data_IF_965016335429
#
_entry.id   IF_965016335429
#
_cell.length_a   1.000
_cell.length_b   1.000
_cell.length_c   1.000
_cell.angle_alpha   90.00
_cell.angle_beta   90.00
_cell.angle_gamma   90.00
#
_symmetry.space_group_name_H-M   'P 1'
#
loop_
_entity.id
_entity.type
_entity.pdbx_description
1 polymer ?
#
# COMPACT_ATOMS: atom_id res chain seq x y z
N UNK A 1 -43.25 4.09 41.51
CA UNK A 1 -41.63 4.38 40.54
C UNK A 1 -41.93 6.04 40.03
N UNK A 2 -41.78 6.91 40.34
CA UNK A 2 -41.79 8.21 39.72
C UNK A 2 -41.16 8.49 38.68
N UNK A 3 -41.82 8.98 37.81
CA UNK A 3 -40.90 9.44 36.27
C UNK A 3 -39.63 9.58 36.04
N UNK A 4 -39.38 10.61 36.80
CA UNK A 4 -37.96 11.04 37.43
C UNK A 4 -37.15 10.23 37.93
N UNK A 5 -37.03 9.22 37.84
CA UNK A 5 -36.26 7.76 38.62
C UNK A 5 -36.28 7.43 37.69
N UNK A 6 -36.86 6.42 36.33
CA UNK A 6 -36.54 6.25 35.32
C UNK A 6 -35.80 7.15 34.27
N UNK A 7 -36.19 8.82 34.37
CA UNK A 7 -35.10 9.05 33.53
C UNK A 7 -33.47 9.20 34.16
N UNK A 8 -33.39 9.10 35.17
CA UNK A 8 -31.97 9.33 35.77
C UNK A 8 -31.42 8.10 35.26
N UNK A 9 -31.86 7.08 35.59
CA UNK A 9 -31.25 5.73 35.56
C UNK A 9 -31.28 5.02 33.93
N UNK A 10 -31.93 6.33 32.49
CA UNK A 10 -31.38 5.90 31.35
C UNK A 10 -30.80 7.02 30.92
N UNK A 11 -30.67 8.02 31.48
CA UNK A 11 -28.98 8.92 31.39
C UNK A 11 -27.85 8.58 31.85
N UNK A 12 -27.75 7.70 33.02
CA UNK A 12 -26.89 7.42 33.59
C UNK A 12 -26.50 5.78 33.04
N UNK A 13 -27.18 5.56 32.50
CA UNK A 13 -27.01 4.07 31.31
C UNK A 13 -26.05 4.47 30.00
N UNK A 14 -26.94 5.76 29.29
CA UNK A 14 -26.29 6.30 28.30
C UNK A 14 -24.81 7.20 28.31
N UNK A 15 -24.66 7.29 29.77
CA UNK A 15 -23.57 8.14 29.41
C UNK A 15 -22.71 7.41 29.97
N UNK A 16 -22.53 5.93 30.98
CA UNK A 16 -21.82 5.09 31.11
C UNK A 16 -21.65 4.10 29.68
N UNK A 17 -22.56 3.97 28.99
CA UNK A 17 -22.22 3.20 27.70
C UNK A 17 -21.38 4.76 26.90
N UNK A 18 -21.81 5.53 26.56
CA UNK A 18 -20.60 6.52 26.00
C UNK A 18 -19.29 6.31 26.63
N UNK A 19 -19.18 6.69 27.74
CA UNK A 19 -17.52 6.56 28.75
C UNK A 19 -17.26 5.35 27.83
N UNK A 20 -17.62 4.42 28.14
CA UNK A 20 -17.20 2.49 28.27
C UNK A 20 -16.63 3.34 26.55
N UNK A 21 -17.56 2.98 25.30
CA UNK A 21 -17.15 3.05 24.07
C UNK A 21 -16.07 3.94 23.35
N UNK A 22 -16.15 5.22 24.45
CA UNK A 22 -15.05 5.98 23.83
C UNK A 22 -13.94 5.46 24.34
N UNK A 23 -13.66 4.79 25.78
CA UNK A 23 -12.47 4.07 26.52
C UNK A 23 -11.95 3.19 25.34
N UNK A 24 -13.13 2.34 24.54
CA UNK A 24 -12.42 1.02 24.31
C UNK A 24 -11.86 1.73 22.58
N UNK A 25 -12.15 2.56 21.78
CA UNK A 25 -12.20 3.31 20.87
C UNK A 25 -10.69 4.25 21.09
N UNK A 26 -10.51 4.38 22.41
CA UNK A 26 -9.37 5.35 22.97
C UNK A 26 -7.73 3.82 23.25
N UNK A 27 -7.91 2.94 23.21
CA UNK A 27 -7.41 1.58 23.29
C UNK A 27 -6.78 0.81 21.97
N UNK A 28 -7.72 1.00 20.93
CA UNK A 28 -7.61 0.69 19.86
C UNK A 28 -6.89 1.97 19.40
N UNK A 29 -7.13 3.23 19.17
CA UNK A 29 -6.09 3.83 18.80
C UNK A 29 -4.64 3.79 18.87
N UNK A 30 -4.54 4.06 20.23
CA UNK A 30 -3.32 3.84 21.29
C UNK A 30 -2.62 2.06 20.40
N UNK A 31 -3.46 0.78 20.53
CA UNK A 31 -2.40 0.10 20.08
C UNK A 31 -2.16 0.04 18.62
N UNK A 32 -3.09 0.91 17.83
CA UNK A 32 -2.56 1.00 16.14
C UNK A 32 -1.57 1.81 15.99
N UNK A 33 -1.46 3.28 16.94
CA UNK A 33 -0.46 3.56 16.73
C UNK A 33 1.13 2.61 17.38
N UNK A 34 0.90 1.84 18.06
CA UNK A 34 1.90 1.37 19.06
C UNK A 34 2.73 0.14 18.18
N UNK A 35 1.89 -0.33 17.22
CA UNK A 35 2.23 -1.46 16.18
C UNK A 35 2.93 -0.59 15.09
N UNK A 36 2.12 0.35 14.40
CA UNK A 36 2.61 1.31 13.38
C UNK A 36 4.22 1.90 13.69
N UNK A 37 4.13 2.43 14.77
CA UNK A 37 5.70 2.93 15.48
C UNK A 37 6.76 1.56 15.63
N UNK A 38 6.23 0.37 16.33
CA UNK A 38 6.98 -0.93 16.41
C UNK A 38 7.22 -1.60 14.60
N UNK A 39 6.38 -1.80 13.58
CA UNK A 39 6.47 -2.01 12.27
C UNK A 39 7.97 -1.01 11.56
N UNK A 40 7.84 0.86 11.71
CA UNK A 40 8.64 1.55 11.04
C UNK A 40 10.13 1.22 11.82
N UNK A 41 9.68 1.34 13.05
CA UNK A 41 11.26 0.99 13.99
C UNK A 41 12.56 -0.27 13.72
N UNK A 42 11.17 -1.60 13.56
CA UNK A 42 11.73 -2.72 12.97
C UNK A 42 12.18 -2.66 11.52
N UNK A 43 11.63 -1.30 10.35
CA UNK A 43 11.68 -1.10 9.09
C UNK A 43 13.43 -0.40 9.03
N UNK A 44 13.89 0.10 10.00
CA UNK A 44 14.66 0.65 10.53
C UNK A 44 14.88 2.16 11.11
N UNK A 45 13.70 2.27 10.95
CA UNK A 45 13.51 3.45 12.26
C UNK A 45 12.60 4.71 11.43
N UNK A 46 11.76 5.36 11.99
CA UNK A 46 11.00 6.60 11.53
C UNK A 46 11.79 7.73 10.69
N UNK A 47 13.32 8.25 11.34
CA UNK A 47 14.22 8.65 11.03
C UNK A 47 14.86 8.63 9.62
N UNK A 48 14.65 7.45 9.81
CA UNK A 48 15.83 6.84 8.66
C UNK A 48 14.75 6.74 7.04
N UNK A 49 13.73 6.27 7.34
CA UNK A 49 12.19 6.85 6.47
C UNK A 49 12.52 7.91 6.06
N UNK A 50 11.79 8.81 7.11
CA UNK A 50 11.27 10.54 6.73
C UNK A 50 12.94 10.94 6.16
N UNK A 51 13.90 10.69 6.16
CA UNK A 51 14.97 11.16 5.36
C UNK A 51 15.05 10.70 3.73
N UNK A 52 13.84 9.91 3.45
CA UNK A 52 14.62 9.28 1.82
C UNK A 52 12.95 10.58 1.20
N UNK A 53 13.74 11.04 0.19
CA UNK A 53 12.38 11.88 -0.51
C UNK A 53 12.40 11.68 -1.95
N UNK A 54 13.14 10.24 -2.21
CA UNK A 54 13.06 9.90 -3.62
C UNK A 54 13.52 8.01 -3.66
N UNK A 55 13.18 7.18 -3.85
CA UNK A 55 13.47 5.73 -4.25
C UNK A 55 13.39 5.18 -5.48
N UNK A 56 14.73 4.62 -6.14
CA UNK A 56 14.61 3.75 -7.01
C UNK A 56 14.59 2.46 -6.53
N UNK A 57 13.97 1.76 -6.91
CA UNK A 57 13.96 -0.16 -7.33
C UNK A 57 13.85 -0.59 -7.76
N UNK A 58 15.14 -1.68 -8.38
CA UNK A 58 15.04 -2.25 -9.71
C UNK A 58 15.05 -3.94 -9.09
N UNK A 59 14.55 -4.77 -10.48
CA UNK A 59 14.42 -6.21 -10.14
C UNK A 59 13.52 -6.30 -10.98
N UNK A 60 12.85 -8.16 -10.88
CA UNK A 60 12.12 -8.61 -11.99
C UNK A 60 10.99 -8.95 -11.03
N UNK A 61 10.00 -9.29 -12.15
CA UNK A 61 8.80 -9.25 -11.97
C UNK A 61 7.81 -9.93 -13.35
N UNK A 62 7.53 -11.20 -12.71
CA UNK A 62 6.52 -12.16 -13.05
C UNK A 62 4.80 -11.37 -13.88
N UNK A 63 5.13 -11.74 -14.62
CA UNK A 63 3.73 -11.45 -15.66
C UNK A 63 3.00 -12.74 -16.35
N UNK A 64 3.29 -14.24 -15.43
CA UNK A 64 2.68 -15.24 -15.33
C UNK A 64 3.18 -15.99 -16.50
N UNK A 65 3.25 -17.37 -16.65
CA UNK A 65 3.20 -18.24 -17.57
C UNK A 65 5.04 -18.82 -17.33
N UNK A 66 5.48 -18.18 -16.80
CA UNK A 66 7.46 -18.13 -16.69
C UNK A 66 7.75 -16.61 -17.78
N UNK A 67 7.10 -16.16 -17.51
CA UNK A 67 7.51 -14.58 -18.01
C UNK A 67 8.25 -13.49 -17.07
N UNK A 68 9.63 -13.57 -17.19
CA UNK A 68 9.91 -12.54 -16.16
C UNK A 68 10.71 -10.96 -16.68
N UNK A 69 10.38 -10.16 -16.17
CA UNK A 69 10.69 -8.97 -17.46
C UNK A 69 11.55 -7.73 -15.89
N UNK A 70 12.59 -6.78 -16.10
CA UNK A 70 13.00 -6.07 -15.31
C UNK A 70 12.07 -5.06 -15.27
N UNK A 71 11.88 -4.36 -14.20
CA UNK A 71 11.25 -3.36 -13.66
C UNK A 71 12.09 -2.25 -13.07
N UNK A 72 11.68 -0.93 -13.36
CA UNK A 72 12.09 0.33 -12.57
C UNK A 72 11.17 0.80 -11.56
N UNK A 73 10.99 0.96 -10.18
CA UNK A 73 10.24 1.51 -9.56
C UNK A 73 11.13 3.14 -8.94
N UNK A 74 9.93 3.99 -9.64
CA UNK A 74 10.80 5.39 -8.71
C UNK A 74 9.19 6.27 -7.96
N UNK A 75 9.54 6.35 -6.72
CA UNK A 75 9.18 7.24 -6.01
C UNK A 75 9.90 8.77 -5.57
N UNK A 76 8.94 9.50 -5.60
CA UNK A 76 8.95 10.69 -4.83
C UNK A 76 7.96 11.34 -3.88
N UNK A 77 8.27 11.78 -3.03
CA UNK A 77 7.71 12.50 -2.13
C UNK A 77 6.69 13.91 -2.50
N UNK A 78 5.49 14.43 -2.45
CA UNK A 78 4.85 13.20 -1.48
C UNK A 78 3.52 12.65 -2.72
N UNK A 79 3.81 11.04 -2.43
CA UNK A 79 2.65 10.35 -2.96
C UNK A 79 3.14 10.25 -4.70
N UNK A 80 4.06 10.29 -4.73
CA UNK A 80 4.59 9.93 -6.89
C UNK A 80 4.76 8.97 -6.72
N UNK A 81 4.28 7.93 -7.63
CA UNK A 81 5.42 6.39 -8.21
C UNK A 81 5.19 6.52 -9.51
N UNK A 82 6.04 6.19 -10.38
CA UNK A 82 6.45 5.34 -11.40
C UNK A 82 6.30 3.87 -11.59
N UNK A 83 6.17 3.23 -12.25
CA UNK A 83 6.56 1.63 -12.61
C UNK A 83 6.67 1.55 -13.96
N UNK A 84 8.08 1.06 -14.25
CA UNK A 84 8.51 0.83 -15.74
C UNK A 84 8.70 -0.14 -15.82
N UNK A 85 8.68 -0.70 -17.01
CA UNK A 85 9.00 -2.44 -17.21
C UNK A 85 9.26 -2.55 -18.86
N UNK A 86 9.51 -3.52 -19.22
CA UNK A 86 10.03 -3.89 -21.18
C UNK A 86 9.54 -5.00 -21.08
N UNK A 87 8.64 -4.88 -21.96
CA UNK A 87 7.61 -6.61 -22.54
C UNK A 87 8.32 -6.65 -23.81
N UNK A 88 7.90 -7.64 -24.42
CA UNK A 88 8.33 -7.69 -26.29
C UNK A 88 8.98 -6.44 -26.87
N UNK A 89 9.80 -5.79 -26.32
CA UNK A 89 11.26 -4.89 -26.46
C UNK A 89 9.78 -3.43 -26.03
N UNK A 90 9.14 -3.56 -26.12
CA UNK A 90 7.95 -2.21 -25.55
C UNK A 90 7.97 -2.05 -24.35
N UNK A 91 8.31 -0.83 -24.26
CA UNK A 91 8.48 0.25 -22.72
C UNK A 91 6.57 0.25 -22.03
N UNK A 92 6.35 -0.47 -21.20
CA UNK A 92 5.09 0.07 -20.39
C UNK A 92 5.64 0.86 -19.29
N UNK A 93 4.69 2.01 -18.77
CA UNK A 93 4.87 3.05 -17.73
C UNK A 93 3.53 3.11 -17.32
N UNK A 94 3.65 2.80 -15.73
CA UNK A 94 2.74 3.91 -15.30
C UNK A 94 2.83 4.59 -13.62
N UNK A 95 2.37 5.86 -14.02
CA UNK A 95 2.53 6.88 -13.04
C UNK A 95 1.66 7.36 -12.22
N UNK A 96 1.70 7.70 -11.30
CA UNK A 96 0.65 8.28 -10.45
C UNK A 96 1.46 9.59 -9.66
N UNK A 97 0.91 10.67 -9.52
CA UNK A 97 1.28 11.82 -8.81
C UNK A 97 0.94 12.57 -8.25
N UNK A 98 0.04 11.67 -7.11
CA UNK A 98 -0.31 11.86 -5.91
C UNK A 98 -2.18 12.44 -5.65
N UNK A 99 -2.50 12.70 -6.98
CA UNK A 99 -4.17 13.10 -7.59
C UNK A 99 -4.48 12.32 -8.71
N UNK A 100 -3.77 12.08 -9.76
CA UNK A 100 -4.10 11.33 -11.09
C UNK A 100 -3.58 10.69 -11.45
N UNK A 101 -3.78 9.14 -12.62
CA UNK A 101 -2.73 8.34 -12.95
C UNK A 101 -2.36 8.91 -14.59
N UNK A 102 -1.33 8.48 -14.99
CA UNK A 102 -1.66 8.09 -16.54
C UNK A 102 -0.39 6.64 -16.89
N UNK A 103 -0.86 6.38 -18.04
CA UNK A 103 -0.09 5.55 -18.23
C UNK A 103 0.19 5.11 -19.82
N UNK A 104 1.92 3.74 -20.41
CA UNK A 104 1.22 3.34 -21.86
C UNK A 104 1.40 2.08 -21.61
N UNK A 105 0.75 1.61 -22.24
CA UNK A 105 1.21 0.02 -22.52
C UNK A 105 1.00 -0.19 -23.62
N UNK A 106 1.89 -0.24 -24.90
CA UNK A 106 2.14 -0.52 -25.99
C UNK A 106 1.85 -1.63 -26.70
N UNK A 107 2.22 -2.76 -25.39
CA UNK A 107 1.60 -4.00 -25.94
C UNK A 107 -0.37 -4.35 -26.10
N UNK A 108 -0.67 -3.44 -25.49
CA UNK A 108 -2.11 -3.50 -25.69
C UNK A 108 -2.65 -2.82 -26.77
N UNK A 109 -1.78 -2.67 -27.71
CA UNK A 109 -2.02 -1.79 -28.59
C UNK A 109 -2.24 -0.05 -28.39
N UNK A 110 -1.98 0.80 -27.40
CA UNK A 110 -2.13 1.70 -26.85
C UNK A 110 -0.52 2.20 -26.59
N UNK A 111 -0.36 2.80 -28.00
CA UNK A 111 0.91 3.50 -28.56
C UNK A 111 1.35 4.62 -27.66
N UNK A 112 -0.04 5.55 -27.19
CA UNK A 112 -0.06 6.99 -27.00
C UNK A 112 -0.54 6.74 -25.24
N UNK A 113 0.08 8.03 -24.27
CA UNK A 113 -0.22 8.24 -23.15
C UNK A 113 -1.83 8.30 -22.69
N UNK A 114 -2.19 7.72 -21.77
CA UNK A 114 -3.84 7.55 -21.77
C UNK A 114 -3.54 7.83 -20.42
N UNK A 115 -4.75 8.99 -19.68
CA UNK A 115 -5.19 8.58 -18.06
C UNK A 115 -5.67 7.20 -17.50
N UNK A 116 -4.92 7.39 -16.22
CA UNK A 116 -5.84 6.16 -16.09
C UNK A 116 -7.02 6.47 -15.25
N UNK A 117 -7.76 5.51 -15.27
CA UNK A 117 -9.55 4.97 -14.45
C UNK A 117 -9.13 5.65 -13.22
N UNK A 118 -10.38 5.85 -12.68
CA UNK A 118 -10.06 6.22 -10.86
C UNK A 118 -10.11 4.75 -10.30
N UNK A 119 -10.77 3.93 -11.12
CA UNK A 119 -10.23 2.56 -10.55
C UNK A 119 -8.49 1.77 -10.67
N UNK A 120 -7.98 2.26 -11.80
CA UNK A 120 -6.34 1.90 -12.09
C UNK A 120 -5.17 2.52 -10.77
N UNK A 121 -6.31 4.29 -10.77
CA UNK A 121 -5.93 4.93 -10.10
C UNK A 121 -5.91 4.38 -8.26
N UNK A 122 -7.01 3.99 -7.97
CA UNK A 122 -6.97 3.07 -6.76
C UNK A 122 -6.62 2.26 -6.36
N UNK A 123 -6.12 1.13 -7.37
CA UNK A 123 -5.30 0.14 -7.47
C UNK A 123 -3.89 0.36 -7.00
N UNK A 124 -3.53 1.27 -7.62
CA UNK A 124 -1.55 2.22 -7.08
C UNK A 124 -1.73 2.24 -5.79
N UNK A 125 -2.61 3.56 -5.16
CA UNK A 125 -2.59 4.31 -4.54
C UNK A 125 -1.55 3.58 -2.80
N UNK A 126 -2.00 2.17 -2.48
CA UNK A 126 -1.18 1.63 -1.54
C UNK A 126 -0.47 1.69 -1.47
N UNK A 127 0.61 2.02 -2.49
CA UNK A 127 1.85 1.47 -2.79
C UNK A 127 2.80 2.84 -2.92
N UNK A 128 1.93 3.73 -2.67
CA UNK A 128 2.78 5.45 -3.04
C UNK A 128 3.57 5.36 -1.74
N UNK A 129 3.24 5.13 -1.22
CA UNK A 129 4.21 5.98 0.04
C UNK A 129 5.32 5.04 0.37
N UNK A 130 6.69 6.34 0.50
CA UNK A 130 7.94 5.84 0.76
C UNK A 130 7.71 4.81 2.06
N UNK A 131 7.26 5.26 3.36
CA UNK A 131 7.50 5.48 4.75
C UNK A 131 6.77 3.62 4.71
N UNK A 132 5.37 3.47 4.02
CA UNK A 132 4.72 2.28 3.70
C UNK A 132 3.70 2.24 4.56
N UNK A 133 2.38 1.37 3.90
CA UNK A 133 1.46 1.72 4.46
C UNK A 133 0.71 1.96 5.41
N UNK A 134 1.13 1.21 6.26
CA UNK A 134 0.68 1.29 8.02
C UNK A 134 1.02 2.64 8.28
N UNK A 135 2.51 2.86 8.35
CA UNK A 135 3.32 4.02 9.38
C UNK A 135 2.44 5.17 8.32
N UNK A 136 2.78 5.31 7.26
CA UNK A 136 2.27 6.86 6.81
C UNK A 136 0.34 6.71 6.49
N UNK A 137 -0.55 5.87 6.95
CA UNK A 137 -1.77 5.85 7.44
C UNK A 137 -2.03 6.49 8.68
N UNK A 138 -1.22 5.89 9.42
CA UNK A 138 -1.39 6.36 11.08
C UNK A 138 -1.06 7.80 11.00
N UNK A 139 0.05 8.27 10.09
CA UNK A 139 0.51 9.50 10.25
C UNK A 139 -0.28 10.73 9.73
N UNK A 140 -0.92 10.22 8.47
CA UNK A 140 -1.98 10.84 7.61
C UNK A 140 -3.16 10.84 8.16
N UNK A 141 -3.55 10.09 9.46
CA UNK A 141 -5.15 10.13 10.45
C UNK A 141 -6.09 9.59 9.62
N UNK A 142 -5.58 8.45 8.40
CA UNK A 142 -6.25 7.27 8.02
C UNK A 142 -7.04 6.85 8.83
N UNK A 143 -7.96 6.23 8.55
CA UNK A 143 -9.02 5.09 9.20
C UNK A 143 -8.05 3.83 9.40
N UNK A 144 -7.68 3.61 10.69
CA UNK A 144 -6.56 2.44 11.31
C UNK A 144 -7.27 1.62 11.63
N UNK A 145 -8.12 0.11 12.17
CA UNK A 145 -8.44 -0.62 13.05
C UNK A 145 -7.66 -1.88 13.32
N UNK A 146 -7.60 -2.15 14.47
CA UNK A 146 -7.80 -3.39 14.59
C UNK A 146 -8.70 -4.69 14.39
N UNK A 147 -8.62 -5.75 13.26
CA UNK A 147 -9.48 -6.64 13.32
C UNK A 147 -8.67 -8.24 14.24
N UNK A 148 -7.81 -8.25 14.29
CA UNK A 148 -7.80 -9.46 15.40
C UNK A 148 -6.47 -10.25 14.72
N UNK A 149 -5.88 -11.49 15.64
CA UNK A 149 -5.01 -12.46 15.42
C UNK A 149 -5.33 -13.59 13.65
N UNK A 150 -4.54 -13.74 13.47
CA UNK A 150 -4.47 -15.17 12.96
C UNK A 150 -2.65 -15.42 12.40
N UNK A 151 -3.18 -16.69 11.62
CA UNK A 151 -1.39 -17.19 11.30
C UNK A 151 -1.21 -17.28 10.01
N UNK A 152 -0.39 -16.32 9.92
CA UNK A 152 0.40 -16.39 8.36
C UNK A 152 1.54 -17.42 8.14
N UNK A 153 1.23 -18.33 7.09
CA UNK A 153 2.69 -19.00 6.88
C UNK A 153 3.44 -19.95 7.98
N UNK A 154 2.77 -20.02 9.20
CA UNK A 154 2.96 -20.55 10.21
C UNK A 154 3.58 -19.36 11.60
N UNK A 155 3.36 -18.11 11.29
CA UNK A 155 3.57 -17.45 12.27
C UNK A 155 2.36 -16.37 12.57
N UNK A 156 2.57 -16.35 13.70
CA UNK A 156 0.99 -15.25 14.89
C UNK A 156 1.11 -13.75 13.79
N UNK A 157 0.24 -13.39 13.69
CA UNK A 157 0.31 -11.92 12.80
C UNK A 157 -0.87 -11.57 13.46
N UNK A 158 -0.66 -9.97 13.42
CA UNK A 158 -2.11 -9.01 14.06
C UNK A 158 -2.44 -8.20 12.62
N UNK A 159 -3.34 -8.56 12.62
CA UNK A 159 -4.26 -8.59 11.41
C UNK A 159 -5.34 -6.95 11.43
N UNK A 160 -4.09 -5.46 10.25
CA UNK A 160 -4.90 -4.13 10.60
C UNK A 160 -6.17 -4.07 9.40
N UNK A 161 -6.73 -3.45 9.98
CA UNK A 161 -8.00 -2.69 8.39
C UNK A 161 -7.40 -1.16 7.97
N UNK A 162 -7.14 -1.00 6.87
CA UNK A 162 -6.44 0.42 6.88
C UNK A 162 -7.81 0.67 5.24
N UNK A 163 -8.05 1.99 5.86
CA UNK A 163 -9.06 2.51 4.75
C UNK A 163 -8.31 3.94 4.03
N UNK A 164 -7.96 3.94 2.90
CA UNK A 164 -7.54 4.73 2.08
C UNK A 164 -8.20 6.08 1.41
N UNK A 165 -8.08 7.38 1.29
CA UNK A 165 -8.83 8.49 0.70
C UNK A 165 -9.95 8.13 -0.15
N UNK A 166 -9.18 7.47 -0.91
CA UNK A 166 -10.60 7.06 -1.79
C UNK A 166 -11.06 6.15 -1.60
N UNK A 167 -11.44 5.51 -0.33
CA UNK A 167 -12.65 5.09 0.26
C UNK A 167 -11.96 3.29 0.16
N UNK A 168 -11.01 2.94 -0.49
CA UNK A 168 -10.33 1.75 -0.48
C UNK A 168 -10.16 1.11 0.73
N UNK A 169 -10.27 -0.02 1.26
CA UNK A 169 -9.79 -1.15 2.29
C UNK A 169 -8.47 -1.78 1.64
N UNK A 170 -7.71 -2.22 2.48
CA UNK A 170 -6.31 -3.10 2.73
C UNK A 170 -6.28 -3.62 4.03
N UNK A 171 -5.88 -5.15 3.89
CA UNK A 171 -5.84 -5.42 5.52
C UNK A 171 -4.17 -5.81 5.41
N UNK A 172 -3.18 -5.33 6.43
CA UNK A 172 -2.22 -5.89 6.46
C UNK A 172 -1.80 -6.23 8.04
N UNK A 173 -0.99 -7.27 7.82
CA UNK A 173 -0.46 -8.64 8.86
C UNK A 173 1.01 -8.01 9.01
N UNK A 174 0.55 -7.71 10.39
CA UNK A 174 2.19 -7.75 11.50
C UNK A 174 2.54 -8.82 11.70
N UNK A 175 3.71 -9.21 11.91
CA UNK A 175 4.19 -10.68 12.63
C UNK A 175 4.59 -9.99 14.28
N UNK A 176 4.28 -10.79 14.90
CA UNK A 176 4.39 -10.26 16.64
C UNK A 176 5.66 -10.21 17.09
N UNK A 177 6.60 -11.02 16.30
CA UNK A 177 7.80 -11.55 16.59
C UNK A 177 8.63 -10.93 16.43
N UNK A 178 8.53 -10.41 15.21
CA UNK A 178 9.92 -9.28 13.99
C UNK A 178 9.06 -7.58 14.23
N UNK A 179 7.63 -7.72 14.04
CA UNK A 179 7.38 -6.31 13.81
C UNK A 179 7.02 -5.86 12.25
N UNK A 180 7.40 -7.01 11.58
CA UNK A 180 7.57 -6.76 10.09
C UNK A 180 5.99 -7.13 9.60
N UNK A 181 6.03 -6.52 7.86
CA UNK A 181 4.68 -6.83 7.07
C UNK A 181 5.17 -8.58 6.88
N UNK A 182 4.16 -9.32 7.08
CA UNK A 182 4.29 -10.90 6.14
C UNK A 182 2.84 -10.83 5.34
N UNK A 183 1.87 -10.10 5.36
CA UNK A 183 0.93 -10.30 4.17
C UNK A 183 0.05 -9.01 4.53
N UNK A 184 -0.53 -8.57 3.05
CA UNK A 184 -1.01 -7.55 2.12
C UNK A 184 -2.22 -8.08 1.78
N UNK A 185 -3.73 -7.71 2.12
CA UNK A 185 -5.14 -7.90 0.98
C UNK A 185 -5.28 -6.64 0.43
N UNK A 186 -6.01 -6.93 -0.48
CA UNK A 186 -6.38 -6.05 -1.16
C UNK A 186 -7.50 -6.19 -1.97
N UNK A 187 -8.51 -5.80 -2.72
CA UNK A 187 -9.34 -5.80 -3.35
C UNK A 187 -9.07 -5.29 -4.57
N UNK A 188 -9.08 -5.89 -5.87
CA UNK A 188 -9.09 -5.55 -7.44
C UNK A 188 -10.08 -6.14 -8.36
N UNK A 189 -10.24 -5.35 -9.03
CA UNK A 189 -11.33 -5.67 -10.31
C UNK A 189 -10.54 -6.82 -11.54
N UNK A 190 -11.04 -7.53 -11.35
CA UNK A 190 -10.05 -8.67 -12.09
C UNK A 190 -11.36 -9.16 -13.09
N UNK A 191 -11.54 -8.75 -14.25
CA UNK A 191 -12.26 -8.90 -15.33
C UNK A 191 -13.65 -8.67 -15.09
N UNK A 192 -13.82 -7.42 -14.42
CA UNK A 192 -15.14 -7.03 -13.95
C UNK A 192 -15.75 -7.77 -12.81
N UNK A 193 -15.13 -8.45 -12.10
CA UNK A 193 -15.64 -9.19 -10.76
C UNK A 193 -13.96 -8.65 -9.51
N UNK A 194 -14.92 -8.18 -8.61
CA UNK A 194 -14.25 -8.00 -7.20
C UNK A 194 -12.97 -9.31 -6.96
N UNK A 195 -11.90 -9.17 -6.62
CA UNK A 195 -11.13 -10.23 -6.15
C UNK A 195 -10.73 -9.76 -5.10
N UNK A 196 -10.50 -10.61 -4.09
CA UNK A 196 -9.24 -10.69 -2.93
C UNK A 196 -7.66 -11.12 -3.36
N UNK A 197 -6.85 -10.32 -3.41
CA UNK A 197 -5.21 -10.26 -4.00
C UNK A 197 -4.73 -10.32 -2.86
N UNK A 198 -3.87 -11.58 -2.40
CA UNK A 198 -3.08 -11.76 -1.10
C UNK A 198 -1.43 -11.55 -1.97
N UNK A 199 -0.81 -10.59 -0.88
CA UNK A 199 0.66 -10.34 -1.18
C UNK A 199 1.40 -10.53 0.19
N UNK A 200 2.11 -11.53 -0.05
CA UNK A 200 3.02 -12.33 0.89
C UNK A 200 4.67 -11.30 0.58
N UNK A 201 5.02 -11.42 2.15
CA UNK A 201 6.60 -10.27 1.62
C UNK A 201 7.86 -11.37 2.69
N UNK A 202 9.08 -11.29 1.55
CA UNK A 202 10.07 -12.36 2.16
C UNK A 202 11.15 -11.87 2.02
N UNK A 203 12.48 -11.97 2.52
CA UNK A 203 13.90 -11.95 2.17
C UNK A 203 13.73 -10.37 2.51
N UNK A 204 13.33 -10.12 3.94
CA UNK A 204 14.08 -8.51 4.67
C UNK A 204 15.32 -8.48 4.55
N UNK A 205 15.70 -7.11 3.52
CA UNK A 205 17.16 -7.21 3.98
C UNK A 205 17.43 -5.52 3.97
N UNK A 206 18.64 -5.51 4.79
CA UNK A 206 18.94 -4.30 5.15
C UNK A 206 19.61 -3.48 3.88
N UNK A 207 19.53 -1.74 3.17
CA UNK A 207 20.17 -1.00 2.36
C UNK A 207 20.08 0.39 2.72
N UNK A 208 21.28 0.66 3.35
CA UNK A 208 21.53 1.77 3.73
C UNK A 208 20.50 2.61 5.06
N UNK A 209 20.31 1.43 5.62
CA UNK A 209 19.64 1.77 7.33
C UNK A 209 18.11 1.15 7.03
N UNK A 210 17.70 0.80 5.47
CA UNK A 210 16.36 0.50 5.62
C UNK A 210 15.77 -0.82 5.18
N UNK A 211 15.18 -1.65 6.09
CA UNK A 211 15.14 -3.36 5.75
C UNK A 211 13.94 -2.81 5.01
N UNK A 212 13.76 -3.45 3.77
CA UNK A 212 13.61 -3.77 2.54
C UNK A 212 13.18 -5.00 2.14
N UNK A 213 11.68 -5.64 1.70
CA UNK A 213 11.31 -7.02 1.36
C UNK A 213 11.89 -7.44 0.07
N UNK A 214 12.93 -7.88 -0.36
CA UNK A 214 13.68 -8.26 -1.61
C UNK A 214 12.63 -9.81 -2.16
N UNK A 215 11.44 -10.16 -2.07
CA UNK A 215 10.57 -10.87 -2.55
C UNK A 215 9.45 -10.58 -2.00
N UNK A 216 8.10 -10.72 -3.16
CA UNK A 216 6.91 -10.38 -2.90
C UNK A 216 6.24 -11.69 -3.46
N UNK A 217 5.29 -12.17 -3.15
CA UNK A 217 4.34 -13.26 -3.65
C UNK A 217 2.88 -12.93 -3.64
N UNK A 218 2.80 -12.60 -4.98
CA UNK A 218 1.29 -12.38 -4.64
C UNK A 218 0.29 -13.36 -5.42
N UNK A 219 -0.98 -13.52 -5.20
CA UNK A 219 -2.10 -14.63 -5.76
C UNK A 219 -3.26 -13.76 -5.67
N UNK A 220 -4.50 -14.19 -6.52
CA UNK A 220 -5.82 -13.99 -5.86
C UNK A 220 -6.42 -15.09 -5.34
N UNK A 221 -6.90 -14.97 -4.02
CA UNK A 221 -7.50 -15.58 -3.39
C UNK A 221 -7.89 -16.55 -3.50
N UNK A 222 -7.62 -17.99 -3.23
CA UNK A 222 -7.78 -19.56 -3.72
C UNK A 222 -7.65 -20.26 -5.06
N UNK A 223 -6.34 -19.00 -5.34
CA UNK A 223 -5.63 -19.52 -6.50
C UNK A 223 -4.32 -20.11 -6.19
N UNK A 224 -3.65 -21.38 -6.99
CA UNK A 224 -2.80 -21.85 -6.39
C UNK A 224 -1.23 -20.97 -7.24
N UNK A 225 -1.49 -20.46 -8.26
CA UNK A 225 -0.89 -19.78 -9.53
C UNK A 225 0.10 -18.59 -8.38
N UNK A 226 0.90 -18.22 -7.95
CA UNK A 226 1.70 -16.97 -6.81
C UNK A 226 2.56 -16.24 -8.18
N UNK A 227 2.44 -14.85 -8.64
CA UNK A 227 2.99 -14.34 -9.29
C UNK A 227 4.05 -13.57 -8.41
N UNK A 228 5.36 -13.43 -8.85
CA UNK A 228 6.22 -12.65 -7.77
C UNK A 228 7.39 -11.12 -8.24
N UNK A 229 7.57 -10.65 -7.50
CA UNK A 229 8.30 -9.37 -7.63
C UNK A 229 9.28 -9.65 -6.79
N UNK A 230 10.60 -8.92 -7.26
CA UNK A 230 11.98 -9.28 -6.88
C UNK A 230 12.72 -8.01 -6.88
N UNK A 231 13.73 -7.78 -5.77
CA UNK A 231 14.26 -6.39 -5.56
C UNK A 231 15.79 -6.69 -5.61
N UNK A 232 16.12 -6.22 -6.73
CA UNK A 232 17.71 -6.12 -6.88
C UNK A 232 18.51 -5.12 -6.68
N UNK A 233 18.02 -4.18 -6.68
CA UNK A 233 18.66 -3.27 -5.84
C UNK A 233 17.56 -1.70 -5.73
N UNK A 234 17.82 -1.31 -4.86
CA UNK A 234 17.51 0.33 -3.90
C UNK A 234 18.15 1.09 -3.97
N UNK A 235 18.28 2.44 -4.72
CA UNK A 235 18.80 3.43 -3.95
C UNK A 235 17.47 4.46 -3.24
N UNK A 236 18.30 5.09 -2.08
CA UNK A 236 17.78 6.46 -1.54
C UNK A 236 18.03 7.91 -2.22
N UNK A 237 17.35 8.79 -2.25
CA UNK A 237 17.58 9.90 -2.21
C UNK A 237 18.47 10.63 -3.91
N UNK A 238 18.41 9.88 -4.88
CA UNK A 238 18.62 9.99 -6.39
C UNK A 238 17.64 10.85 -6.97
N UNK A 239 18.93 11.72 -7.22
CA UNK A 239 17.70 12.85 -8.21
C UNK A 239 17.25 11.99 -9.56
N UNK A 240 15.69 12.48 -8.85
CA UNK A 240 14.74 11.92 -10.24
C UNK A 240 14.00 13.02 -10.85
N UNK A 241 13.98 12.89 -12.21
CA UNK A 241 13.13 13.75 -13.04
C UNK A 241 11.26 13.93 -12.94
N UNK A 242 11.49 15.25 -12.00
CA UNK A 242 10.09 14.73 -11.47
C UNK A 242 8.83 15.27 -12.74
N UNK A 243 9.34 15.67 -13.66
CA UNK A 243 8.33 15.70 -14.77
C UNK A 243 8.08 14.23 -15.46
N UNK A 244 8.35 13.41 -15.07
CA UNK A 244 7.97 11.25 -15.29
C UNK A 244 6.52 11.66 -14.68
N UNK A 245 6.26 12.11 -13.69
CA UNK A 245 4.94 11.65 -12.78
C UNK A 245 4.15 12.31 -13.27
N UNK A 246 4.18 13.27 -14.35
CA UNK A 246 3.36 14.32 -15.31
C UNK A 246 3.08 13.57 -16.62
N UNK A 247 1.59 13.40 -17.18
CA UNK A 247 1.28 13.00 -18.21
C UNK A 247 2.02 13.60 -19.61
N UNK A 248 3.01 12.86 -20.45
CA UNK A 248 3.21 13.29 -21.25
C UNK A 248 2.49 13.80 -22.18
N UNK A 249 2.41 15.47 -23.13
CA UNK A 249 1.60 15.64 -24.23
C UNK A 249 1.99 14.84 -25.14
N UNK A 250 0.16 14.14 -25.31
CA UNK A 250 0.54 13.66 -27.37
C UNK A 250 1.31 14.42 -28.07
N UNK A 251 1.76 13.83 -28.98
CA UNK A 251 2.09 14.62 -30.40
C UNK A 251 1.64 14.70 -30.87
N UNK A 252 0.04 15.06 -30.82
CA UNK A 252 -0.78 15.16 -31.65
C UNK A 252 -2.16 15.90 -31.93
N UNK A 253 -1.99 16.93 -31.12
CA UNK A 253 -2.54 17.88 -31.15
C UNK A 253 -2.29 19.24 -31.77
N UNK A 254 -1.79 19.12 -32.73
CA UNK A 254 -1.69 20.22 -34.22
C UNK A 254 -3.25 20.89 -34.62
N UNK A 255 -3.46 21.57 -34.23
CA UNK A 255 -5.20 22.00 -34.53
C UNK A 255 -4.73 21.99 -36.40
N UNK A 256 -5.67 21.97 -36.83
CA UNK A 256 -6.44 22.29 -38.34
C UNK A 256 -7.64 22.65 -38.01
#
# INVERSE_FOLDING_TARGET
>A
MSKKLVAIAFAVVLVAGVLVYNSDAMKDRRAVRALAAQNIEARGGADAWQAVNTLRVTGQMDLGQGMHVPYVMEQERPGKMCLEFVFNEETAIQCVDGKSGWKLLPFRGRKEPEAMTEEEYRAMEGGVSIDGLLFSSVENGYKVGLVGKEVVAGRSATKLEVTLPSGVTRWIYIDEETGLEVKLESTRVLRGQEQLVETFYYDWQETDGLLIPRRQESRTQGDDEFHFVTVDRVLSNLPIDSSRFTMPATAGGGSS
#
